data_IF_649400799772
#
_entry.id   IF_649400799772
#
_cell.length_a   1.000
_cell.length_b   1.000
_cell.length_c   1.000
_cell.angle_alpha   90.00
_cell.angle_beta   90.00
_cell.angle_gamma   90.00
#
_symmetry.space_group_name_H-M   'P 1'
#
loop_
_entity.id
_entity.type
_entity.pdbx_description
1 polymer ?
#
# COMPACT_ATOMS: atom_id res chain seq x y z
N UNK A 1 11.14 10.23 -4.59
CA UNK A 1 11.58 9.02 -4.46
C UNK A 1 10.69 8.90 -3.01
N UNK A 2 9.52 8.34 -3.55
CA UNK A 2 8.60 7.87 -2.09
C UNK A 2 8.51 6.32 -2.05
N UNK A 3 8.89 5.58 -0.73
CA UNK A 3 8.68 3.89 -0.11
C UNK A 3 7.02 4.24 0.21
N UNK A 4 5.87 3.73 -0.04
CA UNK A 4 5.07 2.82 0.67
C UNK A 4 5.34 1.87 1.52
N UNK A 5 5.12 1.89 2.48
CA UNK A 5 5.11 0.40 3.96
C UNK A 5 3.57 -0.03 4.02
N UNK A 6 3.35 -0.85 4.44
CA UNK A 6 1.90 -1.66 4.50
C UNK A 6 2.36 -3.02 5.05
N UNK A 7 1.45 -3.35 6.01
CA UNK A 7 1.66 -4.41 6.68
C UNK A 7 -0.33 -5.52 7.38
N UNK A 8 0.58 -6.54 7.71
CA UNK A 8 -0.95 -7.01 7.86
C UNK A 8 -2.57 -7.29 7.29
N UNK A 9 -2.23 -7.45 5.95
CA UNK A 9 -3.64 -6.96 5.12
C UNK A 9 -4.56 -8.05 5.13
N UNK A 10 -4.26 -9.08 5.95
CA UNK A 10 -5.40 -10.19 6.63
C UNK A 10 -5.92 -10.36 5.48
N UNK A 11 -6.49 -10.48 4.30
CA UNK A 11 -7.08 -10.67 3.53
C UNK A 11 -8.12 -9.59 3.17
N UNK A 12 -8.23 -8.70 3.78
CA UNK A 12 -9.23 -7.78 3.95
C UNK A 12 -9.00 -7.12 1.96
N UNK A 13 -9.70 -7.35 1.23
CA UNK A 13 -9.57 -6.50 -0.07
C UNK A 13 -9.66 -5.06 -0.25
N UNK A 14 -10.82 -4.43 0.36
CA UNK A 14 -11.30 -3.40 0.41
C UNK A 14 -9.87 -2.15 0.70
N UNK A 15 -9.32 -2.65 2.52
CA UNK A 15 -8.22 -1.73 2.84
C UNK A 15 -6.85 -1.96 1.72
N UNK A 16 -7.31 -3.16 1.09
CA UNK A 16 -6.01 -2.91 0.47
C UNK A 16 -6.06 -1.90 -0.91
N UNK A 17 -7.20 -2.27 -1.56
CA UNK A 17 -7.85 -1.28 -2.51
C UNK A 17 -7.09 -0.15 -2.26
N UNK A 18 -7.75 0.36 -1.15
CA UNK A 18 -8.09 1.80 -0.56
C UNK A 18 -6.29 1.70 -0.45
N UNK A 19 -5.24 1.21 0.05
CA UNK A 19 -3.77 1.24 -0.46
C UNK A 19 -3.16 1.46 -1.26
N UNK A 20 -3.59 1.02 -2.30
CA UNK A 20 -3.18 0.80 -3.38
C UNK A 20 -3.41 2.23 -4.15
N UNK A 21 -4.16 2.69 -4.00
CA UNK A 21 -5.07 3.97 -4.51
C UNK A 21 -4.01 4.60 -3.86
N UNK A 22 -3.92 4.97 -2.30
CA UNK A 22 -3.68 6.10 -2.21
C UNK A 22 -2.22 6.01 -2.37
N UNK A 23 -1.34 5.38 -2.38
CA UNK A 23 0.57 5.00 -2.79
C UNK A 23 0.41 5.44 -4.11
N UNK A 24 -0.57 5.44 -5.40
CA UNK A 24 -0.41 5.56 -6.69
C UNK A 24 -0.86 7.16 -6.64
N UNK A 25 -1.71 7.96 -5.83
CA UNK A 25 -2.13 9.46 -5.59
C UNK A 25 -0.97 10.11 -5.08
N UNK A 26 -0.41 9.14 -4.31
CA UNK A 26 1.20 9.74 -3.47
C UNK A 26 2.14 10.14 -4.78
N UNK A 27 2.11 9.47 -5.77
CA UNK A 27 3.57 8.78 -6.61
C UNK A 27 4.36 8.20 -6.04
N UNK A 28 3.91 7.32 -5.42
CA UNK A 28 4.99 6.08 -4.33
C UNK A 28 5.69 5.08 -5.16
N UNK A 29 6.63 5.16 -5.18
CA UNK A 29 7.95 4.31 -6.87
C UNK A 29 8.06 2.72 -6.30
N UNK A 30 8.17 2.73 -5.03
CA UNK A 30 7.48 1.30 -4.43
C UNK A 30 7.22 1.28 -3.36
N UNK A 31 6.82 0.19 -2.75
CA UNK A 31 5.98 -0.73 -1.95
C UNK A 31 6.50 -2.05 -1.07
N UNK A 32 6.72 -1.66 0.17
CA UNK A 32 7.23 -2.59 0.74
C UNK A 32 5.86 -3.06 1.70
N UNK A 33 5.94 -4.67 1.62
CA UNK A 33 4.70 -5.72 2.11
C UNK A 33 5.88 -6.07 3.24
N UNK A 34 5.09 -5.82 4.26
CA UNK A 34 5.56 -6.38 6.18
C UNK A 34 5.21 -7.84 6.59
N UNK A 35 4.18 -7.60 6.24
CA UNK A 35 3.31 -8.62 7.52
C UNK A 35 2.17 -9.32 7.08
#
# INVERSE_FOLDING_TARGET
MLVGIVSDTHDNGEQVEAAVERFANAGVETVVHCG
#
